data_IF_039922669116
#
_entry.id   IF_039922669116
#
_cell.length_a   1.000
_cell.length_b   1.000
_cell.length_c   1.000
_cell.angle_alpha   90.00
_cell.angle_beta   90.00
_cell.angle_gamma   90.00
#
_symmetry.space_group_name_H-M   'P 1'
#
loop_
_entity.id
_entity.type
_entity.pdbx_description
1 polymer ?
#
# COMPACT_ATOMS: atom_id res chain seq x y z
N UNK A 1 23.39 -23.67 4.59
CA UNK A 1 24.68 -23.30 3.94
C UNK A 1 25.97 -23.10 4.50
N UNK A 2 26.84 -23.53 4.17
CA UNK A 2 28.66 -22.57 5.19
C UNK A 2 29.00 -22.08 4.20
N UNK A 3 29.14 -20.69 4.63
CA UNK A 3 29.73 -19.81 3.80
C UNK A 3 31.39 -19.21 3.89
N UNK A 4 32.33 -20.19 2.91
CA UNK A 4 33.56 -20.05 3.48
C UNK A 4 34.11 -19.07 3.46
N UNK A 5 34.93 -17.94 4.50
CA UNK A 5 34.86 -16.93 4.98
C UNK A 5 36.63 -16.81 5.14
N UNK A 6 37.04 -15.78 4.72
CA UNK A 6 38.71 -15.34 5.29
C UNK A 6 38.48 -13.78 5.19
N UNK A 7 39.37 -13.53 6.29
CA UNK A 7 39.15 -12.40 7.81
C UNK A 7 40.63 -11.61 7.50
N UNK A 8 41.30 -10.40 6.96
CA UNK A 8 42.52 -9.94 6.86
C UNK A 8 42.33 -8.35 7.30
N UNK A 9 43.14 -8.56 8.84
CA UNK A 9 43.28 -7.07 8.62
C UNK A 9 44.62 -6.81 8.09
N UNK A 10 44.34 -5.29 7.95
CA UNK A 10 45.66 -4.56 6.99
C UNK A 10 46.09 -3.02 7.43
N UNK A 11 47.31 -2.88 7.74
CA UNK A 11 47.66 -0.94 7.52
C UNK A 11 47.18 -0.35 6.15
N UNK A 12 46.31 0.63 6.16
CA UNK A 12 46.49 1.66 5.35
C UNK A 12 46.91 2.99 5.62
N UNK A 13 48.08 3.70 5.30
CA UNK A 13 48.35 4.84 5.54
C UNK A 13 47.40 6.16 5.33
N UNK A 14 47.05 6.95 6.29
CA UNK A 14 46.46 8.18 6.33
C UNK A 14 47.24 9.60 5.72
N UNK A 15 46.70 10.55 5.17
CA UNK A 15 47.41 11.48 5.13
C UNK A 15 48.41 12.07 4.07
N UNK A 16 48.86 12.66 3.21
CA UNK A 16 50.46 12.93 2.24
C UNK A 16 51.40 12.34 3.01
N UNK A 17 51.33 12.53 4.32
CA UNK A 17 53.36 12.57 4.55
C UNK A 17 52.81 11.38 5.66
N UNK A 18 51.87 10.21 5.70
CA UNK A 18 51.78 9.53 6.47
C UNK A 18 51.84 9.13 7.77
N UNK A 19 50.82 10.38 8.48
CA UNK A 19 50.84 10.89 9.57
C UNK A 19 50.45 9.83 10.74
N UNK A 20 49.56 8.39 10.13
CA UNK A 20 49.27 7.44 11.07
C UNK A 20 48.54 6.28 9.91
N UNK A 21 48.48 4.88 10.69
CA UNK A 21 48.12 4.50 9.99
C UNK A 21 46.50 3.60 10.33
N UNK A 22 45.71 3.62 9.52
CA UNK A 22 44.52 3.02 9.96
C UNK A 22 44.27 1.50 9.71
N UNK A 23 43.61 1.05 10.62
CA UNK A 23 43.39 -0.72 10.26
C UNK A 23 42.31 -0.70 9.70
N UNK A 24 42.33 -1.58 9.00
CA UNK A 24 40.98 -2.21 7.75
C UNK A 24 40.68 -3.58 7.53
N UNK A 25 39.67 -3.82 7.82
CA UNK A 25 39.50 -5.29 7.85
C UNK A 25 38.99 -5.72 6.26
N UNK A 26 39.61 -6.69 5.72
CA UNK A 26 39.18 -7.14 4.36
C UNK A 26 38.81 -8.50 4.79
N UNK A 27 37.28 -9.05 4.45
CA UNK A 27 36.36 -9.71 4.02
C UNK A 27 36.34 -10.41 2.91
N UNK A 28 36.76 -11.80 2.49
CA UNK A 28 36.85 -12.06 0.94
C UNK A 28 35.75 -13.99 1.47
N UNK A 29 34.81 -13.77 0.78
CA UNK A 29 34.02 -14.91 0.35
C UNK A 29 33.81 -15.26 -0.87
N UNK A 30 32.73 -16.73 -1.23
CA UNK A 30 32.82 -16.73 -3.11
C UNK A 30 32.40 -15.74 -3.72
N UNK A 31 32.82 -15.62 -4.32
CA UNK A 31 32.83 -14.37 -5.78
C UNK A 31 33.25 -13.00 -5.24
N UNK A 32 33.09 -12.69 -3.60
CA UNK A 32 32.90 -11.76 -3.23
C UNK A 32 34.54 -11.24 -2.38
N UNK A 33 34.72 -9.39 -2.67
CA UNK A 33 35.42 -8.56 -1.99
C UNK A 33 35.28 -7.70 -1.07
N UNK A 34 35.47 -7.66 -0.19
CA UNK A 34 34.54 -6.35 0.39
C UNK A 34 35.75 -5.53 2.00
N UNK A 35 36.03 -4.48 1.97
CA UNK A 35 36.58 -3.74 2.95
C UNK A 35 35.61 -2.48 4.27
N UNK A 36 36.39 -2.88 5.26
CA UNK A 36 35.60 -2.43 6.40
C UNK A 36 36.43 -1.40 7.36
N UNK A 37 35.49 -0.11 7.88
CA UNK A 37 36.35 0.69 8.42
C UNK A 37 36.35 -0.24 10.10
N UNK A 38 37.08 0.18 10.68
CA UNK A 38 37.79 -0.68 11.86
C UNK A 38 37.22 0.26 13.36
N UNK A 39 37.60 1.18 12.51
CA UNK A 39 37.69 2.92 13.70
C UNK A 39 39.19 2.75 14.37
N UNK A 40 40.12 1.96 14.37
CA UNK A 40 41.10 1.20 14.88
C UNK A 40 42.39 1.98 14.37
N UNK A 41 43.63 2.51 14.73
CA UNK A 41 44.67 3.12 13.99
C UNK A 41 46.28 3.07 14.94
N UNK A 42 47.14 3.24 14.04
CA UNK A 42 48.34 2.80 14.94
C UNK A 42 49.21 4.36 14.66
N UNK A 43 49.81 4.56 15.47
CA UNK A 43 50.89 6.17 14.98
C UNK A 43 52.05 5.84 13.95
N UNK A 44 52.47 4.60 13.68
CA UNK A 44 53.84 3.71 13.01
C UNK A 44 53.03 2.50 12.54
N UNK A 45 53.74 2.20 11.61
CA UNK A 45 54.10 1.02 10.70
C UNK A 45 54.34 -0.43 11.72
N UNK A 46 55.37 0.09 12.83
CA UNK A 46 55.81 -1.01 13.73
C UNK A 46 55.11 -1.43 14.54
N UNK A 47 54.17 -0.85 15.05
CA UNK A 47 53.06 -0.95 15.99
C UNK A 47 52.00 -2.11 15.72
N UNK A 48 51.95 -2.65 14.29
CA UNK A 48 51.49 -3.37 13.69
C UNK A 48 52.30 -5.06 13.45
N UNK A 49 51.44 -6.14 13.99
CA UNK A 49 51.60 -7.47 13.71
C UNK A 49 51.50 -7.94 12.83
N UNK A 50 51.85 -7.93 11.34
CA UNK A 50 51.03 -8.54 10.59
C UNK A 50 50.79 -10.39 10.16
N UNK A 51 51.23 -11.22 11.20
CA UNK A 51 51.35 -12.23 11.00
C UNK A 51 50.17 -12.61 12.21
N UNK A 52 49.81 -12.04 12.95
CA UNK A 52 49.14 -12.32 14.40
C UNK A 52 48.13 -11.32 14.00
N UNK A 53 47.71 -10.32 12.66
CA UNK A 53 46.59 -9.07 12.87
C UNK A 53 46.21 -8.62 13.97
N UNK A 54 47.70 -7.93 14.72
CA UNK A 54 46.75 -7.46 16.32
C UNK A 54 48.09 -6.48 16.28
N UNK A 55 47.66 -5.06 16.91
CA UNK A 55 48.73 -4.34 17.58
C UNK A 55 49.71 -4.80 18.59
N UNK A 56 50.45 -4.45 18.50
CA UNK A 56 51.62 -4.85 19.58
C UNK A 56 51.65 -3.95 20.95
N UNK A 57 52.17 -4.75 22.02
CA UNK A 57 51.59 -4.06 23.43
C UNK A 57 52.69 -2.86 23.16
N UNK A 58 52.28 -2.00 23.90
CA UNK A 58 53.09 -1.00 24.48
C UNK A 58 53.24 0.41 23.56
N UNK A 59 51.91 0.50 22.06
CA UNK A 59 51.72 1.36 21.20
C UNK A 59 50.34 1.94 21.87
N UNK A 60 50.20 3.33 21.23
CA UNK A 60 48.37 3.83 20.94
C UNK A 60 48.32 4.34 19.66
N UNK A 61 47.48 4.63 19.80
CA UNK A 61 46.07 4.87 18.81
C UNK A 61 46.88 6.66 18.64
N UNK A 62 45.87 6.93 17.73
CA UNK A 62 46.18 9.00 17.66
C UNK A 62 45.02 9.16 18.67
N UNK A 63 44.49 8.64 19.50
CA UNK A 63 43.78 8.96 20.41
C UNK A 63 44.06 8.70 21.56
N UNK A 64 45.24 8.13 21.74
CA UNK A 64 45.53 7.25 22.94
C UNK A 64 45.26 6.23 23.84
N UNK A 65 44.58 5.48 22.65
CA UNK A 65 44.12 3.57 23.36
C UNK A 65 45.06 2.85 23.45
N UNK A 66 44.89 2.26 24.52
CA UNK A 66 46.01 0.95 24.21
C UNK A 66 45.85 0.05 23.17
N UNK A 67 46.98 -0.73 23.03
CA UNK A 67 47.18 -1.54 22.04
C UNK A 67 45.75 -2.90 22.52
N UNK A 68 45.51 -3.46 23.84
CA UNK A 68 44.70 -4.33 24.39
C UNK A 68 43.21 -4.15 24.03
N UNK A 69 42.89 -2.57 24.28
CA UNK A 69 41.78 -2.25 23.93
C UNK A 69 41.60 -2.19 22.57
N UNK A 70 42.06 -1.51 21.35
CA UNK A 70 42.17 -1.73 19.99
C UNK A 70 42.06 -3.61 19.41
N UNK A 71 43.11 -4.50 20.03
CA UNK A 71 42.37 -5.63 19.69
C UNK A 71 41.64 -6.45 20.39
N UNK A 72 40.84 -5.94 21.31
CA UNK A 72 39.54 -6.57 21.72
C UNK A 72 38.59 -5.58 20.98
N UNK A 73 38.50 -4.33 20.01
CA UNK A 73 37.73 -4.06 19.45
C UNK A 73 37.66 -4.70 17.62
N UNK A 74 39.22 -5.13 17.46
CA UNK A 74 39.23 -6.08 16.14
C UNK A 74 38.59 -7.19 16.25
N UNK A 75 38.84 -7.98 17.60
CA UNK A 75 38.12 -9.55 17.93
C UNK A 75 36.56 -9.33 17.40
N UNK A 76 35.98 -8.18 18.74
CA UNK A 76 34.82 -7.95 18.69
C UNK A 76 34.16 -7.52 16.57
N UNK A 77 34.41 -7.09 15.94
CA UNK A 77 34.91 -6.62 14.69
C UNK A 77 34.31 -8.21 14.20
N UNK A 78 34.87 -9.39 14.03
CA UNK A 78 35.50 -10.66 13.63
C UNK A 78 33.60 -11.47 13.99
N UNK A 79 33.58 -11.10 15.31
CA UNK A 79 32.47 -11.81 16.58
C UNK A 79 31.29 -11.53 15.08
N UNK A 80 31.41 -9.83 15.35
CA UNK A 80 30.29 -9.17 14.86
C UNK A 80 29.74 -10.04 13.16
N UNK A 81 31.26 -9.82 11.83
CA UNK A 81 31.18 -10.45 10.70
C UNK A 81 30.60 -11.75 10.74
N UNK A 82 31.14 -12.76 11.82
CA UNK A 82 30.30 -13.73 11.29
C UNK A 82 29.09 -14.25 12.23
N UNK A 83 28.21 -13.38 13.01
CA UNK A 83 27.13 -13.51 13.07
C UNK A 83 26.32 -12.37 12.01
N UNK A 84 26.58 -12.03 11.26
CA UNK A 84 26.27 -11.75 9.84
C UNK A 84 25.95 -12.77 8.85
N UNK A 85 27.66 -13.21 8.56
CA UNK A 85 27.42 -14.33 7.86
C UNK A 85 26.38 -15.36 8.11
N UNK A 86 25.80 -15.89 9.75
CA UNK A 86 25.22 -16.88 10.19
C UNK A 86 23.77 -16.85 9.75
N UNK A 87 23.61 -15.27 9.79
CA UNK A 87 22.18 -14.95 9.36
C UNK A 87 21.98 -15.25 7.91
N UNK A 88 22.85 -15.10 6.75
CA UNK A 88 22.82 -15.37 5.43
C UNK A 88 22.69 -17.21 5.20
N UNK A 89 24.02 -17.49 5.96
CA UNK A 89 23.49 -19.18 5.73
C UNK A 89 22.48 -19.76 6.24
N UNK A 90 21.64 -19.29 7.83
CA UNK A 90 20.23 -19.69 8.11
C UNK A 90 18.90 -19.77 7.10
N UNK A 91 19.35 -18.49 5.64
CA UNK A 91 18.97 -18.32 4.94
C UNK A 91 19.28 -18.72 3.52
N UNK A 92 20.27 -19.75 3.60
CA UNK A 92 20.71 -20.68 2.50
C UNK A 92 21.16 -19.70 1.16
N UNK A 93 21.60 -18.59 1.21
CA UNK A 93 22.10 -17.58 0.43
C UNK A 93 23.28 -16.92 0.63
N UNK A 94 24.09 -16.73 -0.29
CA UNK A 94 25.54 -15.71 -0.22
C UNK A 94 25.18 -13.97 -0.32
N UNK A 95 25.20 -13.13 -0.08
CA UNK A 95 25.16 -11.73 0.37
C UNK A 95 25.96 -11.11 -0.81
N UNK A 96 25.16 -10.51 -1.55
CA UNK A 96 26.13 -9.43 -2.04
C UNK A 96 26.85 -8.23 -1.04
N UNK A 97 28.37 -7.68 -2.11
CA UNK A 97 28.70 -6.60 -1.13
C UNK A 97 27.96 -6.19 -0.39
N UNK A 98 27.02 -5.21 -0.88
CA UNK A 98 25.69 -3.99 -0.36
C UNK A 98 25.51 -4.36 1.17
N UNK A 99 24.83 -5.63 0.34
CA UNK A 99 24.15 -6.54 1.44
C UNK A 99 24.59 -6.89 2.83
N UNK A 100 25.85 -7.30 2.57
CA UNK A 100 26.34 -7.75 3.89
C UNK A 100 27.53 -6.28 4.53
N UNK A 101 27.02 -5.20 3.68
CA UNK A 101 27.86 -4.23 4.50
C UNK A 101 26.62 -3.60 5.31
N UNK A 102 25.34 -3.33 4.56
CA UNK A 102 24.24 -2.86 4.81
C UNK A 102 23.89 -3.71 6.37
N UNK A 103 24.07 -4.73 6.21
CA UNK A 103 23.39 -5.77 7.66
C UNK A 103 24.43 -5.50 8.74
N UNK A 104 25.58 -5.13 8.24
CA UNK A 104 26.78 -5.29 9.65
C UNK A 104 27.36 -4.00 10.09
N UNK A 105 26.25 -2.92 9.11
CA UNK A 105 25.99 -1.39 10.01
C UNK A 105 24.73 -1.52 10.61
N UNK A 106 23.87 -2.02 10.34
CA UNK A 106 22.43 -2.44 11.21
C UNK A 106 23.06 -3.26 12.62
N UNK A 107 23.68 -4.06 12.56
CA UNK A 107 24.42 -4.82 13.77
C UNK A 107 25.47 -4.17 14.76
N UNK A 108 26.23 -3.15 13.67
CA UNK A 108 27.26 -2.46 14.83
C UNK A 108 26.59 -1.24 15.41
N UNK A 109 25.59 -0.78 14.78
CA UNK A 109 24.60 0.33 16.42
C UNK A 109 24.14 -0.15 17.06
N UNK A 110 23.64 -1.38 17.40
CA UNK A 110 23.35 -1.61 18.92
C UNK A 110 24.83 -2.50 19.63
N UNK A 111 25.93 -2.32 19.23
CA UNK A 111 27.16 -3.01 19.98
C UNK A 111 27.98 -2.44 20.51
N UNK A 112 28.20 -0.84 20.11
CA UNK A 112 29.25 -0.43 20.29
C UNK A 112 28.99 1.37 20.86
N UNK A 113 28.43 0.73 22.00
CA UNK A 113 28.51 1.94 23.19
C UNK A 113 29.17 1.68 24.12
N UNK A 114 30.41 2.06 25.00
CA UNK A 114 30.83 2.03 25.96
C UNK A 114 29.73 1.75 27.34
N UNK A 115 31.03 0.28 27.78
CA UNK A 115 29.54 0.30 28.90
C UNK A 115 29.41 2.28 30.57
N UNK A 116 30.33 2.57 30.06
CA UNK A 116 30.66 3.99 30.56
C UNK A 116 29.33 4.84 30.51
N UNK A 117 29.12 4.88 29.06
CA UNK A 117 28.22 5.92 28.31
C UNK A 117 26.85 5.45 28.34
N UNK A 118 26.30 3.72 29.00
CA UNK A 118 24.96 3.36 29.44
C UNK A 118 24.43 4.24 30.72
N UNK A 119 25.54 4.06 31.43
CA UNK A 119 24.79 4.87 32.77
C UNK A 119 24.66 6.28 32.70
N UNK A 120 24.92 6.93 31.89
CA UNK A 120 24.50 8.32 32.17
C UNK A 120 23.57 8.82 31.13
N UNK A 121 23.21 7.90 29.92
CA UNK A 121 21.89 8.19 29.08
C UNK A 121 20.62 7.39 29.57
N UNK A 122 20.46 6.66 30.78
CA UNK A 122 19.50 6.19 30.79
C UNK A 122 18.72 7.52 32.06
N UNK A 123 18.08 8.76 31.29
CA UNK A 123 17.02 9.23 31.94
C UNK A 123 16.16 7.67 31.83
N UNK A 124 15.41 7.62 32.74
CA UNK A 124 14.72 6.43 33.04
C UNK A 124 12.95 7.04 32.15
N UNK A 125 13.06 6.64 30.66
CA UNK A 125 12.29 6.69 29.90
C UNK A 125 11.73 5.22 30.10
N UNK A 126 10.40 5.13 30.45
CA UNK A 126 9.92 3.86 30.52
C UNK A 126 10.03 3.28 28.89
N UNK A 127 10.27 1.90 28.51
CA UNK A 127 10.20 1.25 27.64
C UNK A 127 8.92 1.65 26.88
N UNK A 128 8.97 2.19 25.96
CA UNK A 128 7.89 2.53 24.86
C UNK A 128 6.94 1.56 24.50
N UNK A 129 5.60 1.92 24.72
CA UNK A 129 5.05 0.83 24.63
C UNK A 129 4.78 0.53 23.27
N UNK A 130 4.21 -0.70 22.96
CA UNK A 130 3.49 -0.83 21.41
C UNK A 130 2.71 0.19 20.86
N UNK A 131 1.64 0.74 21.76
CA UNK A 131 1.01 1.40 21.00
C UNK A 131 1.77 3.37 20.61
N UNK A 132 2.60 3.19 21.49
CA UNK A 132 3.11 4.72 21.61
C UNK A 132 4.28 4.69 19.84
N UNK A 133 4.54 3.36 20.03
CA UNK A 133 5.49 3.15 18.51
C UNK A 133 4.44 2.68 17.28
N UNK A 134 2.90 2.33 17.68
CA UNK A 134 2.06 2.48 16.23
C UNK A 134 1.74 4.30 16.25
N UNK A 135 1.60 5.11 17.00
CA UNK A 135 1.34 6.37 16.72
C UNK A 135 2.66 7.19 16.01
N UNK A 136 4.18 6.64 16.52
CA UNK A 136 4.55 7.07 15.98
C UNK A 136 5.11 6.78 14.18
N UNK A 137 4.75 5.27 14.29
CA UNK A 137 4.80 5.46 12.99
C UNK A 137 3.82 5.51 11.91
N UNK A 138 2.06 5.94 12.19
CA UNK A 138 1.31 6.91 11.75
C UNK A 138 1.94 8.60 11.59
N UNK A 139 2.67 8.90 12.36
CA UNK A 139 2.97 10.44 12.49
C UNK A 139 4.29 10.25 11.43
N UNK A 140 4.75 9.37 11.46
CA UNK A 140 6.32 9.17 10.42
C UNK A 140 6.17 9.38 9.27
N UNK A 141 4.99 8.08 9.20
CA UNK A 141 4.84 7.51 7.20
C UNK A 141 3.46 8.71 6.86
N UNK A 142 3.05 8.90 7.95
CA UNK A 142 2.00 9.80 7.11
C UNK A 142 2.39 11.18 6.77
N UNK A 143 3.60 11.45 7.24
CA UNK A 143 4.18 13.00 7.14
C UNK A 143 5.43 12.51 5.51
N UNK A 144 5.77 11.35 5.24
CA UNK A 144 6.80 11.11 4.77
C UNK A 144 5.93 10.76 3.50
N UNK A 145 5.03 9.98 3.56
CA UNK A 145 3.83 9.96 2.51
C UNK A 145 2.85 11.10 2.11
N UNK A 146 2.92 11.83 2.84
CA UNK A 146 1.32 12.60 2.52
C UNK A 146 0.22 12.25 2.45
N UNK A 147 0.04 11.59 3.63
CA UNK A 147 -1.04 10.36 3.63
C UNK A 147 -2.31 11.27 3.52
N UNK A 148 -3.44 10.77 2.95
CA UNK A 148 -4.80 11.78 3.23
C UNK A 148 -5.63 11.21 4.37
N UNK A 149 -6.80 11.70 4.58
CA UNK A 149 -7.25 11.83 6.16
C UNK A 149 -8.00 10.51 5.98
N UNK A 150 -8.48 9.67 5.03
CA UNK A 150 -9.03 8.41 4.49
C UNK A 150 -7.60 7.37 4.89
N UNK A 151 -6.84 7.59 4.68
CA UNK A 151 -5.43 6.43 5.04
C UNK A 151 -4.83 6.50 6.14
N UNK A 152 -5.39 8.09 7.03
CA UNK A 152 -5.05 8.04 8.34
C UNK A 152 -6.21 7.33 9.33
N UNK A 153 -7.18 7.58 8.83
CA UNK A 153 -8.71 6.34 9.02
C UNK A 153 -8.61 5.12 9.25
N UNK A 154 -7.71 4.30 7.84
CA UNK A 154 -7.48 2.68 8.31
C UNK A 154 -6.74 2.89 8.82
N UNK A 155 -5.93 3.08 9.50
CA UNK A 155 -4.58 3.09 10.43
C UNK A 155 -5.46 3.14 12.02
N UNK A 156 -5.92 4.15 12.10
CA UNK A 156 -7.04 4.48 12.96
C UNK A 156 -8.00 3.17 13.14
N UNK A 157 -8.46 2.48 12.57
CA UNK A 157 -9.49 1.56 12.43
C UNK A 157 -8.70 0.05 12.92
N UNK A 158 -7.06 0.25 12.20
CA UNK A 158 -6.37 -0.69 12.51
C UNK A 158 -5.72 -0.83 14.15
N UNK A 159 -5.09 0.04 14.58
CA UNK A 159 -5.43 0.59 16.16
C UNK A 159 -6.57 0.00 16.77
N UNK A 160 -7.52 0.36 16.55
CA UNK A 160 -8.72 -0.29 17.18
C UNK A 160 -8.92 -1.25 17.18
N UNK A 161 -8.78 -2.17 16.24
CA UNK A 161 -8.53 -3.45 15.69
C UNK A 161 -7.90 -4.46 16.92
N UNK A 162 -6.53 -4.07 16.76
CA UNK A 162 -5.77 -4.82 17.86
C UNK A 162 -5.75 -4.72 19.22
N UNK A 163 -6.23 -3.12 19.36
CA UNK A 163 -6.64 -2.97 20.95
C UNK A 163 -8.12 -3.71 21.18
N UNK A 164 -8.90 -4.14 20.53
CA UNK A 164 -9.87 -5.30 20.91
C UNK A 164 -9.50 -5.85 21.16
N UNK A 165 -8.44 -6.86 20.04
CA UNK A 165 -7.89 -8.14 19.68
C UNK A 165 -7.19 -8.32 21.55
N UNK A 166 -6.44 -7.67 21.87
CA UNK A 166 -5.17 -7.08 23.21
C UNK A 166 -4.79 -6.31 23.36
N UNK A 167 -5.35 -5.40 24.54
CA UNK A 167 -5.23 -4.31 25.24
C UNK A 167 -4.00 -3.63 25.68
N UNK A 168 -2.83 -4.93 25.88
CA UNK A 168 -1.47 -4.70 26.14
C UNK A 168 -0.45 -5.70 25.55
N UNK A 169 -1.07 -5.70 24.22
CA UNK A 169 -0.63 -6.38 22.99
C UNK A 169 0.87 -5.46 22.68
N UNK A 170 1.92 -6.69 22.90
CA UNK A 170 3.64 -6.26 22.91
C UNK A 170 4.51 -7.08 21.15
N UNK A 171 5.24 -6.57 20.91
CA UNK A 171 6.06 -7.45 19.40
C UNK A 171 6.06 -8.66 19.65
N UNK A 172 6.34 -9.03 21.31
CA UNK A 172 6.51 -10.69 21.17
C UNK A 172 5.49 -11.53 20.91
N UNK A 173 4.23 -10.91 21.30
CA UNK A 173 2.66 -11.70 21.37
C UNK A 173 2.49 -11.81 19.34
N UNK A 174 3.30 -10.79 19.06
CA UNK A 174 2.72 -11.37 17.45
C UNK A 174 3.90 -12.64 17.16
N UNK A 175 4.03 -14.00 17.38
CA UNK A 175 4.17 -14.94 16.84
C UNK A 175 3.31 -15.04 16.09
N UNK A 176 3.64 -16.57 15.07
CA UNK A 176 2.74 -16.90 14.14
C UNK A 176 1.72 -17.00 15.10
N UNK A 177 1.65 -18.14 16.20
CA UNK A 177 0.42 -18.23 16.65
C UNK A 177 -0.49 -16.86 17.03
N UNK A 178 0.45 -15.88 17.62
CA UNK A 178 -0.65 -14.74 18.00
C UNK A 178 -1.42 -14.02 17.03
N UNK A 179 -0.20 -13.95 15.36
CA UNK A 179 -1.08 -13.40 13.97
C UNK A 179 -1.98 -14.45 13.38
N UNK A 180 -2.14 -15.53 14.01
CA UNK A 180 -3.35 -16.24 14.07
C UNK A 180 -4.30 -16.49 14.43
N UNK A 181 -4.19 -16.06 16.24
CA UNK A 181 -4.69 -15.65 16.70
C UNK A 181 -5.86 -14.06 16.40
N UNK A 182 -5.06 -12.94 16.01
CA UNK A 182 -5.45 -11.86 15.55
C UNK A 182 -6.31 -12.00 13.99
N UNK A 183 -6.22 -12.66 13.46
CA UNK A 183 -6.75 -13.30 12.32
C UNK A 183 -8.13 -14.32 12.65
N UNK A 184 -8.26 -15.42 13.48
CA UNK A 184 -9.24 -15.46 14.23
C UNK A 184 -10.40 -14.68 14.57
N UNK A 185 -9.80 -13.79 15.65
CA UNK A 185 -10.42 -12.86 16.57
C UNK A 185 -11.10 -11.57 15.13
N UNK A 186 -10.41 -11.54 14.05
CA UNK A 186 -10.96 -10.89 13.02
C UNK A 186 -12.15 -11.62 11.98
N UNK A 187 -12.04 -12.78 11.56
CA UNK A 187 -12.94 -13.73 10.76
C UNK A 187 -14.00 -13.88 12.44
N UNK A 188 -13.93 -14.38 13.40
CA UNK A 188 -15.07 -14.89 14.50
C UNK A 188 -15.49 -13.92 15.45
N UNK A 189 -14.71 -13.12 16.01
CA UNK A 189 -15.20 -12.18 16.93
C UNK A 189 -15.41 -10.67 17.09
N UNK A 190 -14.66 -10.28 15.76
CA UNK A 190 -15.16 -8.98 15.11
C UNK A 190 -16.50 -8.27 15.45
N UNK A 191 -17.42 -7.64 16.14
CA UNK A 191 -18.08 -6.58 15.69
C UNK A 191 -18.18 -5.46 15.13
N UNK A 192 -18.93 -5.80 14.23
CA UNK A 192 -19.41 -4.20 13.11
C UNK A 192 -20.66 -3.71 13.50
N UNK A 193 -20.45 -2.48 13.72
CA UNK A 193 -21.42 -1.64 13.98
C UNK A 193 -22.13 -1.35 12.59
N UNK A 194 -23.36 -1.31 12.62
CA UNK A 194 -24.13 -0.56 11.42
C UNK A 194 -23.82 0.64 11.07
N UNK A 195 -24.05 0.80 9.41
CA UNK A 195 -23.85 2.10 9.02
C UNK A 195 -24.66 3.34 9.76
N UNK A 196 -24.35 4.24 10.60
CA UNK A 196 -25.04 5.26 10.94
C UNK A 196 -26.05 6.09 9.80
N UNK A 197 -26.25 5.79 8.84
CA UNK A 197 -27.46 6.04 7.89
C UNK A 197 -28.45 5.06 7.09
N UNK A 198 -28.26 4.39 7.38
CA UNK A 198 -28.55 2.91 6.59
C UNK A 198 -30.11 2.67 7.84
N UNK A 199 -31.11 3.00 7.50
CA UNK A 199 -32.60 2.07 7.29
C UNK A 199 -32.94 1.58 6.26
N UNK A 200 -33.01 0.77 6.26
CA UNK A 200 -33.67 -0.58 5.20
C UNK A 200 -35.60 -0.12 4.73
N UNK A 201 -35.35 -0.54 3.76
CA UNK A 201 -37.03 0.39 3.34
C UNK A 201 -38.07 -0.43 4.12
N UNK A 202 -37.67 -1.21 4.48
CA UNK A 202 -38.63 -1.75 6.09
C UNK A 202 -38.66 -1.01 7.32
N UNK A 203 -37.69 -0.43 7.29
CA UNK A 203 -37.37 0.73 9.19
C UNK A 203 -36.34 0.09 9.60
N UNK A 204 -35.95 -1.50 9.73
CA UNK A 204 -34.93 -2.04 10.51
C UNK A 204 -34.01 -1.66 10.42
N UNK A 205 -33.37 -1.16 11.17
CA UNK A 205 -31.93 -0.77 11.46
C UNK A 205 -31.28 -2.20 11.22
N UNK A 206 -30.31 -2.36 9.87
CA UNK A 206 -29.36 -3.50 10.19
C UNK A 206 -28.45 -4.29 11.59
N UNK A 207 -28.92 -5.11 12.13
CA UNK A 207 -28.41 -5.62 13.03
C UNK A 207 -26.82 -5.93 13.01
N UNK A 208 -26.44 -5.43 14.00
CA UNK A 208 -24.61 -5.66 14.77
C UNK A 208 -24.32 -7.14 13.52
N UNK A 209 -23.00 -6.84 12.92
CA UNK A 209 -22.45 -8.19 12.24
C UNK A 209 -21.11 -8.74 13.26
N UNK A 210 -20.76 -9.59 13.05
CA UNK A 210 -19.73 -10.28 13.32
C UNK A 210 -19.32 -11.15 12.75
N UNK A 211 -17.55 -10.55 12.53
CA UNK A 211 -16.34 -11.03 11.65
C UNK A 211 -16.51 -10.47 9.91
N UNK A 212 -14.79 -10.21 9.90
CA UNK A 212 -14.95 -9.82 8.52
C UNK A 212 -14.82 -11.21 7.09
N UNK A 213 -14.70 -10.52 6.35
CA UNK A 213 -14.43 -10.83 5.26
C UNK A 213 -12.89 -10.94 5.04
N UNK A 214 -13.18 -12.17 4.22
CA UNK A 214 -11.17 -12.87 4.32
C UNK A 214 -10.72 -11.52 3.28
N UNK A 215 -11.19 -10.85 2.44
CA UNK A 215 -10.21 -10.06 1.39
C UNK A 215 -10.38 -8.91 2.22
N UNK A 216 -11.09 -8.30 3.83
CA UNK A 216 -10.92 -7.30 4.29
C UNK A 216 -9.77 -7.30 5.56
N UNK A 217 -9.81 -9.11 5.76
CA UNK A 217 -8.21 -9.52 6.57
C UNK A 217 -7.31 -9.14 5.71
N UNK A 218 -7.33 -9.45 4.59
CA UNK A 218 -6.13 -9.45 3.56
C UNK A 218 -5.67 -8.30 3.74
N UNK A 219 -6.29 -7.02 3.68
CA UNK A 219 -6.05 -5.41 3.33
C UNK A 219 -5.44 -5.42 4.69
N UNK A 220 -6.14 -5.73 6.37
CA UNK A 220 -5.74 -5.26 7.49
C UNK A 220 -4.33 -5.79 7.57
N UNK A 221 -3.85 -7.03 7.39
CA UNK A 221 -2.53 -7.77 7.40
C UNK A 221 -1.92 -7.45 7.01
N UNK A 222 -2.13 -6.69 5.58
CA UNK A 222 -0.67 -5.69 4.69
C UNK A 222 -0.50 -4.76 5.65
N UNK A 223 -1.40 -4.05 5.96
CA UNK A 223 -1.28 -2.41 7.35
C UNK A 223 -0.54 -3.25 8.36
N UNK A 224 -0.53 -4.13 9.41
CA UNK A 224 0.04 -4.72 10.19
C UNK A 224 1.26 -5.12 9.73
N UNK A 225 1.69 -5.68 8.77
CA UNK A 225 2.85 -5.82 7.95
C UNK A 225 3.79 -4.62 7.58
N UNK A 226 2.82 -3.37 7.17
CA UNK A 226 3.75 -2.81 6.82
C UNK A 226 4.21 -1.99 8.37
N UNK A 227 3.54 -2.19 8.92
CA UNK A 227 3.93 -1.51 10.25
C UNK A 227 5.10 -2.23 11.46
N UNK A 228 4.73 -3.45 11.08
CA UNK A 228 5.48 -4.12 11.77
C UNK A 228 7.50 -4.13 10.73
N UNK A 229 7.11 -4.09 9.91
CA UNK A 229 8.69 -3.53 8.59
C UNK A 229 8.86 -2.38 9.09
N UNK A 230 8.23 -1.52 9.21
CA UNK A 230 8.59 -0.41 9.85
C UNK A 230 9.34 -0.25 11.15
N UNK A 231 8.87 -0.96 12.10
CA UNK A 231 9.18 -1.05 13.33
C UNK A 231 10.52 -2.23 13.91
N UNK A 232 10.63 -2.81 12.94
CA UNK A 232 12.13 -3.23 12.61
C UNK A 232 12.74 -3.06 12.26
N UNK A 233 12.69 -1.81 11.23
CA UNK A 233 13.83 -0.93 10.59
C UNK A 233 14.29 0.13 11.30
N UNK A 234 13.28 0.34 12.20
CA UNK A 234 13.85 1.50 13.79
C UNK A 234 14.43 0.51 15.03
N UNK A 235 14.31 -0.44 14.50
CA UNK A 235 14.39 -1.71 16.22
C UNK A 235 13.80 -1.70 16.86
N UNK A 236 12.58 -0.98 16.76
CA UNK A 236 12.00 -1.16 18.17
C UNK A 236 11.13 -2.92 18.11
N UNK A 237 11.17 -3.62 16.92
CA UNK A 237 10.79 -5.17 16.78
C UNK A 237 11.70 -5.92 16.20
N UNK A 238 12.02 -6.63 16.99
CA UNK A 238 13.04 -8.61 16.99
C UNK A 238 12.69 -9.46 16.45
N UNK A 239 11.20 -9.82 16.41
CA UNK A 239 10.42 -10.46 16.39
C UNK A 239 9.76 -10.19 15.07
N UNK A 240 10.83 -11.15 13.81
CA UNK A 240 10.61 -11.18 12.24
C UNK A 240 9.26 -12.42 12.33
N UNK A 241 8.20 -13.24 12.86
CA UNK A 241 7.51 -14.20 12.71
C UNK A 241 6.41 -13.55 11.52
N UNK A 242 6.39 -12.17 11.17
CA UNK A 242 5.48 -11.30 9.98
C UNK A 242 5.75 -11.38 9.20
N UNK A 243 7.19 -11.97 8.63
CA UNK A 243 7.67 -11.86 7.51
C UNK A 243 7.78 -13.20 6.73
N UNK A 244 7.41 -14.61 7.24
CA UNK A 244 6.93 -15.97 7.17
C UNK A 244 5.91 -16.31 7.23
N UNK A 245 4.57 -15.41 8.14
CA UNK A 245 3.59 -15.89 8.18
C UNK A 245 2.63 -15.76 7.19
N UNK A 246 2.50 -16.63 6.30
CA UNK A 246 1.40 -17.11 5.53
C UNK A 246 0.29 -17.43 6.10
N UNK A 247 -1.19 -17.02 5.76
CA UNK A 247 -2.65 -17.28 6.06
C UNK A 247 -3.11 -17.41 4.54
N UNK A 248 -4.16 -18.89 4.32
CA UNK A 248 -4.58 -18.76 3.42
C UNK A 248 -6.17 -18.18 3.14
N UNK A 249 -6.26 -16.99 2.92
CA UNK A 249 -7.08 -16.51 2.47
C UNK A 249 -8.39 -16.67 1.08
N UNK A 250 -9.09 -17.61 1.40
CA UNK A 250 -9.94 -17.96 -0.11
C UNK A 250 -10.44 -16.49 -0.37
N UNK A 251 -10.38 -16.00 -1.56
CA UNK A 251 -11.63 -14.98 -1.74
C UNK A 251 -11.38 -15.48 -3.28
N UNK A 252 -12.61 -14.71 -3.88
CA UNK A 252 -13.05 -14.54 -5.06
C UNK A 252 -12.70 -13.32 -6.30
N UNK A 253 -12.59 -13.10 -7.45
CA UNK A 253 -11.98 -11.92 -8.01
C UNK A 253 -13.60 -11.33 -8.17
N UNK A 254 -13.72 -10.33 -7.40
CA UNK A 254 -14.61 -9.17 -7.94
C UNK A 254 -15.63 -9.09 -9.21
N UNK A 255 -16.80 -9.57 -9.23
CA UNK A 255 -17.22 -9.19 -10.41
C UNK A 255 -17.64 -7.38 -10.41
N UNK A 256 -17.38 -7.01 -11.74
CA UNK A 256 -16.88 -5.67 -12.27
C UNK A 256 -18.17 -5.19 -12.37
N UNK A 257 -19.41 -4.51 -11.73
CA UNK A 257 -20.46 -4.32 -12.15
C UNK A 257 -20.69 -2.86 -13.07
N UNK A 258 -21.17 -2.88 -14.01
CA UNK A 258 -21.14 -1.90 -15.10
C UNK A 258 -22.43 -1.63 -15.85
N UNK A 259 -22.69 -0.84 -16.12
CA UNK A 259 -24.25 -0.65 -17.30
C UNK A 259 -23.87 -1.10 -18.39
N UNK A 260 -24.91 -1.68 -19.51
CA UNK A 260 -24.90 -1.80 -20.74
C UNK A 260 -25.40 -0.69 -21.28
N UNK A 261 -25.28 -0.18 -22.47
CA UNK A 261 -25.71 0.52 -23.62
C UNK A 261 -27.48 0.46 -23.44
N UNK A 262 -28.31 -0.62 -23.29
CA UNK A 262 -29.38 -0.42 -23.43
C UNK A 262 -30.03 -0.41 -21.82
N UNK A 263 -29.25 -0.44 -20.45
CA UNK A 263 -29.06 0.34 -19.29
C UNK A 263 -29.10 2.02 -18.80
N UNK A 264 -28.13 2.23 -19.91
CA UNK A 264 -28.01 3.50 -19.87
C UNK A 264 -29.30 4.41 -20.20
N UNK A 265 -29.30 3.58 -21.63
CA UNK A 265 -30.80 4.19 -22.51
C UNK A 265 -31.91 4.37 -21.26
N UNK A 266 -31.95 3.31 -20.85
CA UNK A 266 -33.33 2.95 -19.93
C UNK A 266 -32.98 4.88 -18.89
N UNK A 267 -31.46 4.82 -18.66
CA UNK A 267 -31.42 5.83 -17.75
C UNK A 267 -31.79 7.55 -18.16
N UNK A 268 -31.27 7.36 -19.49
CA UNK A 268 -31.63 8.49 -20.47
C UNK A 268 -32.88 9.01 -20.41
N UNK A 269 -33.54 7.59 -20.65
CA UNK A 269 -35.41 7.92 -21.50
C UNK A 269 -36.29 8.03 -20.25
N UNK A 270 -35.52 8.08 -18.58
CA UNK A 270 -36.37 7.79 -17.54
C UNK A 270 -37.12 8.82 -17.23
N UNK A 271 -38.40 9.37 -17.25
CA UNK A 271 -39.65 10.43 -17.44
C UNK A 271 -39.62 10.52 -15.77
N UNK A 272 -38.44 11.01 -14.77
CA UNK A 272 -37.83 11.36 -13.43
C UNK A 272 -39.64 12.21 -12.92
N UNK A 273 -40.19 11.24 -11.68
CA UNK A 273 -41.24 11.84 -11.23
C UNK A 273 -41.15 13.31 -10.45
N UNK A 274 -42.19 14.44 -10.58
CA UNK A 274 -41.82 15.83 -10.05
C UNK A 274 -41.11 16.10 -8.52
N UNK A 275 -41.62 15.05 -7.97
CA UNK A 275 -41.43 14.83 -6.22
C UNK A 275 -39.83 14.27 -6.23
N UNK A 276 -39.20 13.81 -7.32
CA UNK A 276 -38.05 13.32 -7.33
C UNK A 276 -36.82 14.31 -8.45
N UNK A 277 -37.02 15.57 -9.01
CA UNK A 277 -36.35 16.01 -9.52
C UNK A 277 -34.93 16.59 -9.51
N UNK A 278 -34.69 15.88 -8.17
CA UNK A 278 -33.28 16.13 -7.67
C UNK A 278 -32.29 14.87 -8.21
N UNK A 279 -33.38 13.86 -8.65
CA UNK A 279 -32.71 13.06 -9.64
C UNK A 279 -32.03 13.13 -10.39
N UNK A 280 -32.84 14.10 -11.23
CA UNK A 280 -32.06 14.95 -12.84
C UNK A 280 -30.75 15.36 -12.82
N UNK A 281 -30.18 15.78 -11.48
CA UNK A 281 -28.78 16.38 -11.40
C UNK A 281 -27.88 15.05 -11.30
N UNK A 282 -28.14 14.23 -10.36
CA UNK A 282 -27.61 12.61 -10.39
C UNK A 282 -27.37 12.17 -11.55
N UNK A 283 -28.44 11.96 -12.52
CA UNK A 283 -28.42 11.14 -14.00
C UNK A 283 -27.42 11.95 -14.67
N UNK A 284 -27.69 13.24 -14.31
CA UNK A 284 -26.41 14.26 -15.56
C UNK A 284 -24.83 13.71 -15.00
N UNK A 285 -25.05 14.25 -14.13
CA UNK A 285 -23.35 14.00 -13.20
C UNK A 285 -23.05 12.38 -13.33
N UNK A 286 -23.72 11.29 -13.20
CA UNK A 286 -23.58 9.70 -13.33
C UNK A 286 -23.45 9.55 -15.28
N UNK A 287 -23.79 10.41 -15.67
CA UNK A 287 -24.06 10.34 -17.09
C UNK A 287 -22.57 10.58 -17.40
N UNK A 288 -22.13 11.87 -17.06
CA UNK A 288 -21.03 12.69 -17.28
C UNK A 288 -19.90 11.77 -17.04
N UNK A 289 -19.90 11.10 -15.58
CA UNK A 289 -18.83 9.76 -15.71
C UNK A 289 -18.79 9.10 -16.50
N UNK A 290 -19.78 7.98 -17.04
CA UNK A 290 -20.19 7.06 -17.46
C UNK A 290 -19.68 7.62 -19.04
N UNK A 291 -19.40 8.91 -19.39
CA UNK A 291 -18.99 9.09 -20.92
C UNK A 291 -18.04 10.41 -21.26
N UNK A 292 -16.98 10.70 -19.58
CA UNK A 292 -15.94 10.99 -19.19
C UNK A 292 -14.79 10.18 -18.32
N UNK A 293 -14.95 8.87 -18.07
CA UNK A 293 -13.98 8.05 -17.98
C UNK A 293 -13.59 8.86 -16.18
N UNK A 294 -14.56 10.32 -15.31
CA UNK A 294 -13.84 10.76 -14.33
C UNK A 294 -14.10 10.00 -13.34
N UNK A 295 -13.69 9.75 -12.34
CA UNK A 295 -14.02 9.94 -10.89
C UNK A 295 -15.06 10.90 -10.17
N UNK A 296 -16.03 10.29 -9.87
CA UNK A 296 -16.79 11.34 -8.41
C UNK A 296 -15.60 12.66 -8.35
N UNK A 297 -14.55 12.29 -7.97
CA UNK A 297 -13.92 13.19 -6.72
C UNK A 297 -13.46 14.21 -7.95
N UNK A 298 -13.19 13.51 -9.03
CA UNK A 298 -12.43 14.78 -10.41
C UNK A 298 -13.72 15.72 -10.82
N UNK A 299 -15.07 14.98 -10.94
CA UNK A 299 -15.85 15.65 -11.42
C UNK A 299 -16.50 16.56 -10.44
N UNK A 300 -16.81 16.11 -9.01
CA UNK A 300 -16.97 17.42 -7.62
C UNK A 300 -15.66 18.52 -7.75
N UNK A 301 -14.96 18.38 -8.28
CA UNK A 301 -13.64 19.63 -8.10
C UNK A 301 -13.28 20.19 -10.05
N UNK A 302 -14.44 19.53 -10.95
CA UNK A 302 -13.85 20.11 -12.19
C UNK A 302 -14.65 21.54 -12.59
N UNK A 303 -13.49 22.62 -12.77
CA UNK A 303 -13.75 23.96 -12.70
C UNK A 303 -14.14 24.21 -14.63
N UNK A 304 -15.07 25.31 -15.03
CA UNK A 304 -15.63 25.40 -16.55
C UNK A 304 -13.78 26.09 -17.26
N UNK A 305 -12.95 26.70 -16.07
CA UNK A 305 -11.55 26.87 -16.62
C UNK A 305 -10.96 25.44 -17.10
N UNK A 306 -11.28 23.81 -16.66
CA UNK A 306 -10.44 23.19 -16.93
C UNK A 306 -11.36 22.71 -18.45
N UNK A 307 -12.45 23.35 -19.13
CA UNK A 307 -12.66 22.81 -20.19
C UNK A 307 -12.46 23.80 -21.45
N UNK A 308 -12.30 23.42 -22.56
CA UNK A 308 -11.51 24.43 -23.50
C UNK A 308 -11.45 23.66 -24.43
N UNK A 309 -11.15 23.97 -26.08
CA UNK A 309 -11.06 22.97 -27.41
C UNK A 309 -11.97 22.34 -27.48
N UNK A 310 -12.93 21.78 -27.00
CA UNK A 310 -13.58 20.40 -27.06
C UNK A 310 -12.68 19.26 -26.30
N UNK A 311 -11.93 19.97 -24.94
CA UNK A 311 -11.71 18.68 -24.11
C UNK A 311 -11.27 19.05 -22.87
N UNK A 312 -11.15 18.54 -21.79
CA UNK A 312 -11.45 18.24 -20.56
C UNK A 312 -9.40 18.00 -20.13
N UNK A 313 -9.51 19.30 -19.59
CA UNK A 313 -7.82 19.26 -18.34
C UNK A 313 -8.09 19.30 -17.55
N UNK A 314 -7.66 18.19 -16.93
CA UNK A 314 -7.60 17.78 -15.23
C UNK A 314 -6.49 16.81 -14.47
N UNK A 315 -5.85 17.23 -13.39
CA UNK A 315 -5.22 17.08 -12.62
C UNK A 315 -5.91 15.94 -11.83
N UNK A 316 -5.93 14.25 -11.42
CA UNK A 316 -6.80 13.46 -10.69
C UNK A 316 -6.14 13.72 -9.43
N UNK A 317 -7.41 13.94 -8.52
CA UNK A 317 -7.34 14.01 -7.11
C UNK A 317 -6.63 12.86 -6.39
N UNK A 318 -6.87 11.87 -6.98
CA UNK A 318 -6.26 10.44 -6.20
C UNK A 318 -4.87 10.07 -7.03
N UNK A 319 -4.76 10.72 -8.42
CA UNK A 319 -3.00 9.70 -8.30
C UNK A 319 -2.27 11.23 -9.12
N UNK A 320 -2.59 11.96 -8.84
CA UNK A 320 -1.96 13.38 -9.43
C UNK A 320 -1.78 13.13 -11.03
N UNK A 321 -2.64 12.50 -11.64
CA UNK A 321 -2.21 12.18 -13.10
C UNK A 321 -3.32 13.45 -14.14
N UNK A 322 -1.63 13.99 -14.50
CA UNK A 322 -2.89 14.74 -15.55
C UNK A 322 -3.45 14.26 -16.60
N UNK A 323 -4.86 14.72 -16.70
CA UNK A 323 -5.42 13.47 -18.10
C UNK A 323 -5.96 14.72 -18.78
N UNK A 324 -5.91 14.38 -20.64
CA UNK A 324 -6.69 15.25 -21.60
C UNK A 324 -7.68 13.85 -21.85
N UNK A 325 -9.28 15.00 -22.15
CA UNK A 325 -10.14 13.74 -22.10
C UNK A 325 -11.31 14.63 -23.23
N UNK A 326 -11.57 14.54 -24.28
CA UNK A 326 -11.79 14.70 -25.69
C UNK A 326 -13.22 14.46 -25.13
N UNK A 327 -14.05 15.51 -25.69
CA UNK A 327 -15.40 15.81 -25.44
C UNK A 327 -16.28 14.80 -26.29
N UNK A 328 -17.46 14.36 -25.72
CA UNK A 328 -18.32 13.58 -26.74
C UNK A 328 -19.60 14.39 -26.70
N UNK A 329 -20.69 14.34 -27.41
CA UNK A 329 -22.34 14.47 -27.62
C UNK A 329 -22.90 14.94 -26.31
N UNK A 330 -22.51 13.38 -25.47
CA UNK A 330 -23.03 13.45 -24.24
C UNK A 330 -22.77 14.25 -23.34
N UNK A 331 -21.75 14.23 -22.81
CA UNK A 331 -20.68 15.10 -22.29
C UNK A 331 -21.13 16.63 -22.46
N UNK A 332 -20.79 16.78 -23.67
CA UNK A 332 -21.41 18.26 -24.24
C UNK A 332 -22.59 19.08 -23.75
N UNK A 333 -23.49 18.15 -24.39
CA UNK A 333 -24.86 17.94 -23.70
C UNK A 333 -25.01 18.42 -22.28
N UNK A 334 -24.81 17.51 -21.60
CA UNK A 334 -24.57 18.01 -20.34
C UNK A 334 -23.77 19.45 -19.92
N UNK A 335 -22.84 19.59 -20.33
CA UNK A 335 -22.29 20.93 -20.11
C UNK A 335 -22.76 21.89 -20.37
N UNK A 336 -23.66 22.25 -21.60
CA UNK A 336 -24.16 23.17 -21.85
C UNK A 336 -25.87 23.10 -21.43
N UNK A 337 -26.18 22.43 -20.69
CA UNK A 337 -27.47 22.06 -19.87
C UNK A 337 -27.15 23.46 -18.38
N UNK A 338 -25.57 22.97 -17.79
CA UNK A 338 -25.72 24.09 -16.62
C UNK A 338 -24.49 25.19 -16.86
N UNK A 339 -24.42 25.19 -18.53
CA UNK A 339 -23.51 26.63 -19.03
C UNK A 339 -23.79 28.16 -18.38
N UNK A 340 -25.16 28.34 -17.97
CA UNK A 340 -25.22 29.30 -17.43
C UNK A 340 -25.83 29.33 -16.11
N UNK A 341 -25.82 28.42 -15.51
CA UNK A 341 -26.15 27.89 -13.87
C UNK A 341 -24.96 28.71 -12.96
N UNK A 342 -24.60 29.52 -12.49
CA UNK A 342 -24.15 29.64 -11.37
C UNK A 342 -23.61 28.98 -10.41
N UNK A 343 -22.47 27.98 -10.23
CA UNK A 343 -21.96 27.16 -9.28
C UNK A 343 -20.44 27.97 -8.33
N UNK A 344 -20.89 27.69 -6.97
CA UNK A 344 -19.86 28.12 -6.45
C UNK A 344 -18.43 27.51 -6.81
N UNK A 345 -17.13 28.29 -6.83
CA UNK A 345 -15.94 27.84 -6.79
C UNK A 345 -15.51 27.83 -8.68
N UNK A 346 -16.37 27.80 -9.00
CA UNK A 346 -16.85 27.86 -11.14
C UNK A 346 -16.77 26.18 -11.24
N UNK A 347 -17.39 25.27 -10.29
CA UNK A 347 -17.45 24.27 -10.56
C UNK A 347 -17.99 24.70 -12.11
N UNK A 348 -18.13 23.23 -13.20
CA UNK A 348 -18.70 22.75 -14.04
C UNK A 348 -20.06 22.25 -14.00
N UNK A 349 -20.11 21.46 -13.02
CA UNK A 349 -21.40 20.40 -12.67
C UNK A 349 -22.52 20.34 -11.44
N UNK A 350 -23.52 20.05 -11.14
CA UNK A 350 -23.99 20.26 -9.57
C UNK A 350 -23.79 19.11 -9.17
N UNK A 351 -22.41 18.60 -8.85
CA UNK A 351 -21.75 17.16 -8.05
C UNK A 351 -22.15 17.73 -6.28
N UNK A 352 -23.33 16.91 -5.93
CA UNK A 352 -23.30 16.89 -4.56
C UNK A 352 -22.21 15.75 -3.41
N UNK A 353 -22.31 15.18 -2.43
CA UNK A 353 -21.33 14.41 -1.84
C UNK A 353 -21.47 13.24 -2.19
N UNK A 354 -20.45 12.41 -2.73
CA UNK A 354 -20.46 10.65 -2.66
C UNK A 354 -20.80 10.04 -1.77
N UNK A 355 -21.21 10.27 -0.52
CA UNK A 355 -21.98 9.33 0.07
C UNK A 355 -23.53 9.87 -0.42
N UNK A 356 -23.96 10.62 -0.47
CA UNK A 356 -25.36 11.28 -1.05
C UNK A 356 -26.11 10.70 -2.73
N UNK A 357 -24.77 10.91 -3.36
CA UNK A 357 -24.53 10.72 -4.67
C UNK A 357 -24.46 9.34 -4.89
N UNK A 358 -24.09 8.18 -3.71
CA UNK A 358 -24.07 7.01 -4.37
C UNK A 358 -25.96 6.36 -3.78
N UNK A 359 -26.64 6.80 -2.81
CA UNK A 359 -28.02 6.58 -2.39
C UNK A 359 -28.69 7.03 -3.38
N UNK A 360 -29.27 8.33 -4.26
CA UNK A 360 -29.91 8.37 -4.94
C UNK A 360 -29.27 7.40 -6.37
N UNK A 361 -28.36 7.17 -6.61
CA UNK A 361 -27.60 5.95 -8.22
C UNK A 361 -28.67 5.40 -7.57
N UNK A 362 -28.71 4.80 -6.25
CA UNK A 362 -29.60 3.48 -6.29
C UNK A 362 -31.00 3.51 -6.82
N UNK A 363 -31.58 4.73 -6.18
CA UNK A 363 -33.24 5.25 -6.67
C UNK A 363 -33.49 5.41 -8.00
N UNK A 364 -32.03 6.28 -8.20
CA UNK A 364 -32.23 6.71 -10.36
C UNK A 364 -32.02 5.21 -11.06
N UNK A 365 -31.51 4.09 -10.90
CA UNK A 365 -31.22 3.21 -11.36
C UNK A 365 -32.70 1.82 -11.24
N UNK A 366 -33.49 2.22 -9.90
CA UNK A 366 -34.57 1.17 -9.05
C UNK A 366 -35.70 1.59 -10.46
N UNK A 367 -35.61 2.98 -10.28
CA UNK A 367 -36.64 3.55 -11.35
C UNK A 367 -36.63 3.40 -12.59
N UNK A 368 -35.27 3.65 -13.11
CA UNK A 368 -35.14 3.01 -14.51
C UNK A 368 -35.38 1.12 -14.91
N UNK A 369 -35.68 0.41 -14.00
CA UNK A 369 -36.08 -0.50 -14.00
C UNK A 369 -34.37 -1.80 -14.08
N UNK A 370 -33.52 -1.22 -13.26
CA UNK A 370 -32.33 -1.86 -13.33
C UNK A 370 -32.09 -2.86 -12.39
N UNK A 371 -32.70 -3.92 -12.46
CA UNK A 371 -33.05 -5.14 -11.63
C UNK A 371 -32.55 -6.29 -11.46
N UNK A 372 -31.73 -6.64 -12.34
CA UNK A 372 -31.23 -7.98 -13.05
C UNK A 372 -30.27 -8.35 -11.87
N UNK A 373 -30.74 -9.60 -11.29
CA UNK A 373 -30.34 -10.51 -9.81
C UNK A 373 -28.75 -10.49 -10.28
N UNK A 374 -27.73 -10.49 -9.31
CA UNK A 374 -26.17 -10.34 -9.20
C UNK A 374 -26.01 -11.37 -8.15
N UNK A 375 -25.67 -12.43 -8.13
CA UNK A 375 -25.03 -13.03 -7.35
C UNK A 375 -23.02 -12.59 -6.89
N UNK A 376 -23.56 -11.86 -5.73
CA UNK A 376 -22.12 -11.46 -5.25
C UNK A 376 -21.39 -12.87 -4.07
N UNK A 377 -20.07 -13.26 -4.76
CA UNK A 377 -19.60 -14.14 -3.76
C UNK A 377 -18.58 -13.85 -3.14
N UNK A 378 -18.65 -14.28 -1.92
CA UNK A 378 -17.67 -13.89 -0.89
C UNK A 378 -17.49 -15.14 0.07
N UNK A 379 -15.70 -14.76 0.82
CA UNK A 379 -15.73 -15.70 2.32
C UNK A 379 -15.97 -15.27 3.44
N UNK A 380 -16.04 -15.81 4.03
CA UNK A 380 -15.33 -15.96 5.57
C UNK A 380 -14.63 -17.03 6.30
N UNK A 381 -13.62 -17.06 6.15
CA UNK A 381 -12.67 -18.23 6.61
C UNK A 381 -12.49 -19.24 5.24
N UNK A 382 -13.33 -20.92 5.64
CA UNK A 382 -13.58 -21.85 4.49
C UNK A 382 -15.34 -21.34 4.05
N UNK A 383 -15.91 -20.47 4.47
CA UNK A 383 -17.49 -20.26 4.63
C UNK A 383 -17.71 -19.39 3.32
N UNK A 384 -18.04 -20.31 2.02
CA UNK A 384 -18.72 -19.80 0.96
C UNK A 384 -20.20 -19.17 1.47
N UNK A 385 -20.31 -17.88 1.19
CA UNK A 385 -21.05 -16.52 1.48
C UNK A 385 -21.61 -16.13 -0.51
N UNK A 386 -22.92 -16.66 -0.56
CA UNK A 386 -23.42 -16.07 -1.66
C UNK A 386 -24.47 -14.46 -1.73
N UNK A 387 -24.56 -13.78 -1.95
CA UNK A 387 -25.62 -12.61 -1.97
C UNK A 387 -26.11 -12.51 -3.16
N UNK A 388 -27.40 -13.01 -3.59
CA UNK A 388 -27.74 -12.40 -4.40
C UNK A 388 -28.93 -10.62 -4.43
N UNK A 389 -28.59 -9.49 -5.18
CA UNK A 389 -28.88 -8.72 -4.99
C UNK A 389 -29.35 -8.14 -6.07
N UNK A 390 -30.37 -7.36 -6.44
CA UNK A 390 -30.66 -6.26 -7.63
C UNK A 390 -29.50 -5.69 -8.00
N UNK A 391 -29.39 -5.21 -9.46
CA UNK A 391 -28.04 -4.65 -9.63
C UNK A 391 -27.95 -3.15 -9.19
N UNK A 392 -29.49 -2.51 -9.12
CA UNK A 392 -29.46 -1.24 -8.61
C UNK A 392 -28.27 -1.10 -7.50
N UNK A 393 -28.55 -2.17 -6.39
CA UNK A 393 -28.29 -1.81 -4.92
C UNK A 393 -26.28 -2.13 -4.91
N UNK A 394 -25.65 -2.79 -6.00
CA UNK A 394 -24.60 -2.64 -6.38
C UNK A 394 -23.93 -1.18 -7.22
N UNK A 395 -25.03 -0.86 -7.51
CA UNK A 395 -24.39 0.52 -8.39
C UNK A 395 -24.14 1.72 -7.40
N UNK A 396 -22.62 1.87 -7.97
CA UNK A 396 -22.12 3.39 -7.00
C UNK A 396 -21.57 4.27 -8.37
N UNK A 397 -21.24 5.60 -7.87
CA UNK A 397 -20.45 6.59 -8.53
C UNK A 397 -19.26 5.83 -9.31
N UNK A 398 -18.22 4.90 -8.73
CA UNK A 398 -17.44 4.30 -9.36
C UNK A 398 -17.70 3.32 -10.63
N UNK A 399 -19.08 3.19 -10.76
CA UNK A 399 -19.87 2.38 -11.71
C UNK A 399 -19.67 3.04 -12.83
N UNK A 400 -19.77 4.59 -13.49
CA UNK A 400 -20.10 5.10 -14.10
C UNK A 400 -18.44 5.09 -15.04
N UNK A 401 -17.48 5.23 -13.88
CA UNK A 401 -15.88 5.42 -14.73
C UNK A 401 -15.89 3.49 -15.33
N UNK A 402 -16.55 2.62 -14.76
CA UNK A 402 -16.74 1.12 -15.31
C UNK A 402 -17.23 0.51 -16.27
N UNK A 403 -18.24 1.51 -16.74
CA UNK A 403 -18.75 1.54 -17.78
C UNK A 403 -18.69 1.91 -18.79
N UNK A 404 -17.94 3.31 -19.01
CA UNK A 404 -17.13 3.76 -19.84
C UNK A 404 -16.13 3.06 -20.25
N UNK A 405 -15.40 1.98 -19.27
CA UNK A 405 -14.08 1.44 -19.81
C UNK A 405 -14.72 0.04 -20.63
N UNK A 406 -15.85 -0.63 -19.92
CA UNK A 406 -16.48 -1.70 -20.31
C UNK A 406 -17.12 -1.53 -22.10
N UNK A 407 -17.80 -0.33 -21.96
CA UNK A 407 -18.13 0.07 -23.30
C UNK A 407 -16.96 0.30 -24.55
N UNK A 408 -16.38 1.07 -23.95
CA UNK A 408 -15.40 1.40 -25.06
C UNK A 408 -14.35 -0.20 -25.67
N UNK A 409 -14.31 -0.33 -24.60
CA UNK A 409 -13.64 -2.17 -24.89
C UNK A 409 -14.73 -2.56 -26.40
N UNK A 410 -15.41 -3.27 -26.15
CA UNK A 410 -16.56 -3.25 -25.91
C UNK A 410 -16.73 -3.19 -27.61
N UNK A 411 -16.76 -1.60 -27.69
CA UNK A 411 -16.71 -0.61 -29.18
C UNK A 411 -15.63 -1.03 -30.09
N UNK A 412 -14.37 -1.68 -29.28
CA UNK A 412 -12.98 -2.16 -30.29
C UNK A 412 -11.93 -0.79 -29.93
N UNK A 413 -12.25 -0.25 -28.97
CA UNK A 413 -11.29 1.24 -28.39
C UNK A 413 -10.17 0.52 -27.99
N UNK A 414 -9.16 0.70 -28.35
CA UNK A 414 -7.53 0.09 -27.75
C UNK A 414 -7.36 0.13 -26.53
N UNK A 415 -6.84 -0.58 -25.30
CA UNK A 415 -6.62 -0.44 -24.33
C UNK A 415 -5.52 0.62 -23.95
N UNK A 416 -4.65 1.02 -24.62
CA UNK A 416 -3.92 2.14 -24.45
C UNK A 416 -4.29 3.34 -24.73
N UNK A 417 -5.59 3.62 -25.43
CA UNK A 417 -6.20 4.48 -25.58
C UNK A 417 -6.78 4.66 -24.60
N UNK A 418 -7.63 3.64 -24.21
CA UNK A 418 -8.35 3.92 -22.53
C UNK A 418 -7.93 3.93 -21.79
N UNK A 419 -6.78 3.24 -21.66
CA UNK A 419 -5.56 4.06 -20.46
C UNK A 419 -5.16 5.26 -20.08
N UNK A 420 -5.57 6.23 -21.29
CA UNK A 420 -4.84 7.42 -21.41
C UNK A 420 -5.92 9.03 -20.92
N UNK A 421 -7.22 7.97 -21.38
CA UNK A 421 -8.62 8.81 -20.31
C UNK A 421 -8.82 8.46 -19.33
N UNK A 422 -8.17 7.41 -18.95
CA UNK A 422 -8.79 6.50 -17.50
C UNK A 422 -7.35 6.90 -16.48
N UNK A 423 -6.15 7.42 -16.89
CA UNK A 423 -4.85 7.40 -16.15
C UNK A 423 -4.47 6.08 -15.46
N UNK A 424 -4.95 4.94 -15.92
CA UNK A 424 -4.24 3.83 -15.42
C UNK A 424 -2.99 3.29 -16.10
N UNK A 425 -1.98 3.71 -15.21
CA UNK A 425 -0.41 3.22 -14.89
C UNK A 425 -0.25 1.96 -15.76
N UNK A 426 -1.17 0.98 -15.36
CA UNK A 426 -0.33 -0.74 -15.28
C UNK A 426 -2.25 -1.53 -16.43
N UNK A 427 -1.34 -2.26 -17.33
CA UNK A 427 -2.67 -3.00 -17.96
C UNK A 427 -2.83 -4.00 -17.13
N UNK A 428 -2.23 -4.67 -15.80
CA UNK A 428 -2.77 -5.30 -15.16
C UNK A 428 -3.98 -4.81 -14.13
N UNK A 429 -4.33 -3.32 -13.97
CA UNK A 429 -4.97 -2.90 -13.96
C UNK A 429 -6.92 -2.67 -14.73
N UNK A 430 -6.42 -2.86 -16.05
CA UNK A 430 -7.30 -3.34 -17.21
C UNK A 430 -7.55 -4.30 -17.57
N UNK A 431 -6.88 -5.68 -16.73
CA UNK A 431 -7.29 -7.03 -17.11
C UNK A 431 -8.42 -7.21 -16.48
N UNK A 432 -9.14 -7.00 -15.64
CA UNK A 432 -10.58 -7.33 -15.13
C UNK A 432 -11.27 -6.70 -16.32
N UNK A 433 -11.52 -5.79 -16.97
CA UNK A 433 -12.49 -5.26 -17.87
C UNK A 433 -12.26 -6.21 -19.01
N UNK A 434 -11.31 -5.98 -19.28
CA UNK A 434 -10.62 -7.16 -21.37
C UNK A 434 -11.07 -8.41 -20.94
N UNK A 435 -11.26 -8.59 -19.54
CA UNK A 435 -12.05 -10.48 -19.35
C UNK A 435 -13.24 -10.48 -19.94
N UNK A 436 -14.09 -9.65 -19.41
CA UNK A 436 -15.81 -9.15 -19.95
C UNK A 436 -15.46 -9.33 -21.23
N UNK A 437 -14.78 -8.32 -21.75
CA UNK A 437 -14.74 -8.35 -23.30
C UNK A 437 -14.55 -9.12 -24.00
N UNK A 438 -13.32 -10.21 -23.48
CA UNK A 438 -13.01 -11.37 -23.71
C UNK A 438 -14.30 -13.12 -23.69
N UNK A 439 -15.15 -12.18 -23.45
CA UNK A 439 -16.28 -13.50 -22.85
C UNK A 439 -17.88 -13.02 -23.92
N UNK A 440 -16.91 -11.98 -24.70
CA UNK A 440 -17.97 -11.30 -25.56
C UNK A 440 -17.83 -12.08 -27.03
N UNK A 441 -16.44 -12.22 -27.42
CA UNK A 441 -15.51 -12.11 -28.53
C UNK A 441 -15.62 -13.75 -29.15
N UNK A 442 -16.62 -14.21 -28.54
CA UNK A 442 -17.61 -15.54 -29.23
C UNK A 442 -18.46 -15.03 -30.08
N UNK A 443 -19.08 -13.98 -29.65
CA UNK A 443 -20.37 -13.40 -31.05
C UNK A 443 -19.12 -12.59 -31.53
N UNK A 444 -17.99 -12.04 -31.68
CA UNK A 444 -16.99 -11.27 -32.67
C UNK A 444 -16.53 -12.36 -33.25
N UNK A 445 -16.16 -13.81 -33.03
CA UNK A 445 -15.53 -14.84 -33.48
C UNK A 445 -16.90 -15.27 -35.22
N UNK A 446 -17.92 -15.10 -34.64
CA UNK A 446 -18.76 -14.94 -35.68
C UNK A 446 -18.94 -14.79 -37.18
N UNK A 447 -17.93 -12.95 -36.94
CA UNK A 447 -18.11 -12.19 -37.94
C UNK A 447 -16.83 -12.78 -39.03
N UNK A 448 -15.88 -13.26 -38.40
CA UNK A 448 -15.19 -14.13 -38.89
C UNK A 448 -15.28 -15.52 -40.03
N UNK A 449 -16.53 -15.75 -39.90
CA UNK A 449 -17.51 -16.37 -41.09
C UNK A 449 -17.90 -15.85 -42.00
N UNK A 450 -16.59 -15.16 -42.43
CA UNK A 450 -16.80 -14.55 -44.27
C UNK A 450 -16.86 -15.07 -45.71
N UNK A 451 -16.68 -16.51 -45.09
CA UNK A 451 -16.41 -17.14 -46.27
C UNK A 451 -17.03 -18.92 -46.10
N UNK A 452 -18.55 -18.85 -47.05
CA UNK A 452 -19.02 -20.14 -47.07
C UNK A 452 -18.57 -21.27 -47.67
#
# INVERSE_FOLDING_TARGET
MDIKRKYNFSLKPYGKNKEYYLIRLRVSYPGNRVDFSTGCNVLTEDAWNPEVQKVKKGYLSVKGEKADAQNKVLENIINLMDDCFKYFEVQNRIPSQQQLKEYYEHLSIGKYLPEEEKEECVENIPPRTFWEIYDEFVQENGLKNAWTKSTYEKFASMKQDLLAYNKKLCFEDLTEKGLTGFVCYLRDKKKIAPPKSYTSEDGKKKGERVGLKNSTISKKLGFLAWFLKWATSKGYNTNLAYQTFKVTLKSTQKQVIFLTTDEIKKIIDLEIPQEKMYLDRVRDVFLFCCFSSLRHSDVYNLKRNDIRDGKIYVTTVKTADSLTIELNNVTTRILEKYKDTPFENNKALPVISNQRMNVYLKELCKLAGIDEPIRETSYKGSERIDKISPKYELIGTHTGRRTFIVNGLSRGIAPNIMMKWTGHSSYSTMKPYIDIVDSIKAAEMEKMNFID
#
